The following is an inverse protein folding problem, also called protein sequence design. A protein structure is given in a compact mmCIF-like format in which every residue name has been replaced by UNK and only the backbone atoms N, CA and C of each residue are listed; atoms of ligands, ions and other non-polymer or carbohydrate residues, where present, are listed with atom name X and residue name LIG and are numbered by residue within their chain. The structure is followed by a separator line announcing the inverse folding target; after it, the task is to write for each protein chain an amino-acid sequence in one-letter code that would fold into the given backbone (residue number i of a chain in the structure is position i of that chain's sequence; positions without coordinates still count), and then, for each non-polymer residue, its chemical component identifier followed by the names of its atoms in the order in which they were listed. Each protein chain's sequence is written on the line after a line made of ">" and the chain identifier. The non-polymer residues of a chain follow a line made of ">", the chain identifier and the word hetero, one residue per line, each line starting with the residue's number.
data_IF_782820602210
#
_entry.id   IF_782820602210
#
_cell.length_a   1.000
_cell.length_b   1.000
_cell.length_c   1.000
_cell.angle_alpha   90.00
_cell.angle_beta   90.00
_cell.angle_gamma   90.00
#
_symmetry.space_group_name_H-M   'P 1'
#
loop_
_entity.id
_entity.type
_entity.pdbx_description
1 polymer ?
#
# COMPACT_ATOMS: atom_id res chain seq x y z
N UNK A 1 46.34 0.46 43.00
CA UNK A 1 44.76 0.54 42.86
C UNK A 1 44.54 0.58 41.16
N UNK A 2 44.27 0.02 40.28
CA UNK A 2 43.90 -0.21 38.95
C UNK A 2 42.65 -1.46 38.82
N UNK A 3 41.44 -0.99 39.19
CA UNK A 3 40.95 -1.94 38.58
C UNK A 3 39.23 -1.58 38.01
N UNK A 4 39.45 -0.54 37.04
CA UNK A 4 38.06 0.19 36.81
C UNK A 4 37.94 -0.41 35.29
N UNK A 5 38.75 -0.54 34.37
CA UNK A 5 38.56 -0.57 32.97
C UNK A 5 37.32 -2.33 33.20
N UNK A 6 38.00 -3.55 33.25
CA UNK A 6 37.47 -4.80 33.12
C UNK A 6 36.17 -4.80 33.65
N UNK A 7 35.48 -4.63 34.46
CA UNK A 7 34.38 -4.61 35.17
C UNK A 7 33.39 -3.63 34.19
N UNK A 8 33.54 -2.73 33.31
CA UNK A 8 32.87 -1.53 32.88
C UNK A 8 32.83 -2.54 31.93
N UNK A 9 33.58 -3.39 31.10
CA UNK A 9 33.42 -4.03 29.81
C UNK A 9 32.20 -5.28 29.61
N UNK A 10 32.22 -5.55 31.15
CA UNK A 10 31.28 -7.00 31.33
C UNK A 10 29.82 -6.16 31.94
N UNK A 11 30.07 -5.01 32.59
CA UNK A 11 28.29 -3.89 32.80
C UNK A 11 27.90 -3.57 30.81
N UNK A 12 28.62 -3.62 30.14
CA UNK A 12 28.12 -2.76 28.75
C UNK A 12 27.59 -3.58 27.87
N UNK A 13 27.96 -5.15 27.72
CA UNK A 13 27.65 -6.14 27.40
C UNK A 13 25.85 -6.50 27.42
N UNK A 14 25.61 -6.27 28.33
CA UNK A 14 24.30 -7.00 28.48
C UNK A 14 23.74 -5.43 27.48
N UNK A 15 23.95 -4.44 28.03
CA UNK A 15 22.94 -3.12 27.17
C UNK A 15 23.35 -3.01 25.71
N UNK A 16 24.48 -3.31 25.10
CA UNK A 16 24.77 -3.44 23.52
C UNK A 16 23.96 -4.44 23.56
N UNK A 17 23.36 -5.61 24.19
CA UNK A 17 22.81 -6.88 23.49
C UNK A 17 21.43 -6.22 23.87
N UNK A 18 21.18 -5.33 24.40
CA UNK A 18 19.44 -4.87 24.61
C UNK A 18 19.47 -4.03 23.73
N UNK A 19 20.04 -2.71 23.10
CA UNK A 19 19.88 -2.34 22.04
C UNK A 19 20.04 -2.95 20.98
N UNK A 20 20.91 -3.67 20.63
CA UNK A 20 20.57 -4.84 19.43
C UNK A 20 19.29 -5.67 19.22
N UNK A 21 18.88 -6.38 20.10
CA UNK A 21 17.56 -6.51 20.78
C UNK A 21 16.25 -5.96 20.38
N UNK A 22 16.06 -4.12 20.45
CA UNK A 22 15.48 -3.51 20.38
C UNK A 22 15.89 -2.86 19.06
N UNK A 23 16.82 -3.04 18.37
CA UNK A 23 16.70 -2.78 16.84
C UNK A 23 16.20 -3.56 16.35
N UNK A 24 16.39 -4.99 16.74
CA UNK A 24 16.43 -6.02 15.63
C UNK A 24 14.70 -6.04 15.72
N UNK A 25 13.81 -5.31 16.92
CA UNK A 25 12.93 -5.58 17.30
C UNK A 25 12.01 -4.18 16.46
N UNK A 26 12.90 -3.35 16.08
CA UNK A 26 11.83 -2.40 15.52
C UNK A 26 12.09 -2.20 14.22
N UNK A 27 12.47 -3.01 13.56
CA UNK A 27 12.81 -3.93 12.35
C UNK A 27 11.75 -4.77 11.84
N UNK A 28 10.70 -5.75 12.36
CA UNK A 28 9.85 -6.32 12.48
C UNK A 28 8.29 -5.72 12.44
N UNK A 29 7.98 -5.61 11.37
CA UNK A 29 6.79 -4.82 11.01
C UNK A 29 5.65 -5.92 11.31
N UNK A 30 4.98 -5.86 12.70
CA UNK A 30 3.80 -6.79 13.11
C UNK A 30 3.07 -7.05 12.25
N UNK A 31 2.60 -8.36 11.30
CA UNK A 31 1.94 -8.53 10.64
C UNK A 31 0.30 -8.67 11.10
N UNK A 32 -0.39 -7.61 11.69
CA UNK A 32 -1.26 -7.25 11.53
C UNK A 32 -1.82 -7.52 9.87
N UNK A 33 -3.10 -8.44 10.34
CA UNK A 33 -3.20 -8.78 8.98
C UNK A 33 -3.60 -7.82 8.33
N UNK A 34 -3.17 -7.53 6.81
CA UNK A 34 -3.32 -5.94 5.87
C UNK A 34 -4.51 -6.36 5.57
N UNK A 35 -4.93 -5.43 6.00
CA UNK A 35 -6.97 -4.48 6.08
C UNK A 35 -6.04 -4.08 4.39
N UNK A 36 -7.74 -4.41 3.46
CA UNK A 36 -8.40 -3.18 2.96
C UNK A 36 -9.30 -2.80 2.76
N UNK A 37 -10.23 -1.60 2.21
CA UNK A 37 -10.83 -1.43 2.12
C UNK A 37 -11.58 -0.56 0.85
N UNK A 38 -12.95 -0.53 1.04
CA UNK A 38 -13.27 -0.34 -0.88
C UNK A 38 -13.54 1.11 -0.74
N UNK A 39 -12.93 1.85 -1.73
CA UNK A 39 -13.43 3.17 -2.13
C UNK A 39 -14.72 3.40 -3.15
N UNK A 40 -15.23 3.14 -2.12
CA UNK A 40 -16.86 3.76 -3.10
C UNK A 40 -17.11 5.06 -3.48
N UNK A 41 -17.33 5.01 -4.05
CA UNK A 41 -17.10 6.79 -5.20
C UNK A 41 -18.97 7.56 -5.45
N UNK A 42 -20.11 6.70 -5.16
CA UNK A 42 -20.92 7.18 -5.32
C UNK A 42 -21.94 8.11 -3.83
N UNK A 43 -21.21 9.19 -3.91
CA UNK A 43 -21.55 10.21 -3.07
C UNK A 43 -21.07 11.62 -3.44
N UNK A 44 -22.55 12.82 -2.83
CA UNK A 44 -21.93 14.09 -3.34
C UNK A 44 -20.94 14.60 -2.69
N UNK A 45 -20.49 14.50 -1.64
CA UNK A 45 -19.70 15.07 -0.91
C UNK A 45 -18.27 14.44 -0.05
N UNK A 46 -18.10 13.56 -1.00
CA UNK A 46 -17.03 12.48 -0.62
C UNK A 46 -15.71 13.72 -0.85
N UNK A 47 -14.28 13.75 -0.56
CA UNK A 47 -13.10 14.15 -0.59
C UNK A 47 -12.28 13.75 -1.67
N UNK A 48 -11.36 14.58 -2.47
CA UNK A 48 -10.57 14.18 -3.77
C UNK A 48 -9.73 13.10 -3.68
N UNK A 49 -9.74 12.22 -4.23
CA UNK A 49 -8.84 11.43 -5.28
C UNK A 49 -7.36 11.12 -3.64
N UNK A 50 -7.05 12.21 -4.17
CA UNK A 50 -5.46 12.78 -3.52
C UNK A 50 -5.78 12.88 -1.96
N UNK A 51 -6.39 12.91 -1.20
CA UNK A 51 -6.98 13.54 0.17
C UNK A 51 -7.12 12.29 0.45
N UNK A 52 -8.49 11.17 -0.09
CA UNK A 52 -8.34 9.48 0.12
C UNK A 52 -6.79 8.91 0.38
N UNK A 53 -6.20 9.04 -1.02
CA UNK A 53 -4.92 8.45 -0.88
C UNK A 53 -4.17 8.73 0.21
N UNK A 54 -4.04 9.84 0.61
CA UNK A 54 -3.55 10.11 1.86
C UNK A 54 -4.06 10.20 3.04
N UNK A 55 -5.44 9.86 3.30
CA UNK A 55 -5.86 9.11 4.47
C UNK A 55 -5.43 7.66 4.45
N UNK A 56 -5.97 7.14 3.50
CA UNK A 56 -5.08 5.54 3.32
C UNK A 56 -3.97 5.27 3.91
N UNK A 57 -2.59 6.23 3.49
CA UNK A 57 -1.48 5.82 4.07
C UNK A 57 -1.45 6.45 5.13
N UNK A 58 -1.82 7.33 6.20
CA UNK A 58 -1.76 8.06 7.05
C UNK A 58 -2.64 7.22 8.64
N UNK A 59 -3.99 5.83 7.63
CA UNK A 59 -4.26 5.06 8.55
C UNK A 59 -3.44 3.63 8.35
N UNK A 60 -2.22 3.68 7.59
CA UNK A 60 -1.74 2.25 7.57
C UNK A 60 -2.39 1.42 6.88
N UNK A 61 -3.33 1.73 5.77
CA UNK A 61 -4.14 0.69 4.96
C UNK A 61 -3.79 0.45 3.65
N UNK A 62 -3.17 -0.54 3.22
CA UNK A 62 -2.23 -0.82 2.12
C UNK A 62 -3.34 -1.62 0.90
N UNK A 63 -4.13 -1.46 1.45
CA UNK A 63 -4.94 -2.08 0.16
C UNK A 63 -6.34 -1.38 -0.28
N UNK A 64 -6.52 -1.09 -1.53
CA UNK A 64 -7.97 -0.27 -1.43
C UNK A 64 -8.09 -1.18 -3.00
N UNK A 65 -10.11 -1.24 -2.50
CA UNK A 65 -10.47 -1.91 -3.70
C UNK A 65 -11.60 -0.33 -4.43
N UNK A 66 -11.41 -0.64 -5.94
CA UNK A 66 -12.44 0.59 -6.92
C UNK A 66 -13.23 -0.17 -7.95
N UNK A 67 -14.02 0.19 -8.11
CA UNK A 67 -15.50 -0.49 -8.68
C UNK A 67 -15.21 -0.16 -10.23
N UNK A 68 -14.64 0.99 -11.11
CA UNK A 68 -14.12 1.44 -12.15
C UNK A 68 -12.77 2.13 -11.88
N UNK A 69 -12.39 2.28 -13.45
CA UNK A 69 -11.04 2.47 -13.91
C UNK A 69 -11.19 3.80 -13.72
N UNK A 70 -11.71 4.68 -12.71
CA UNK A 70 -11.53 6.33 -12.33
C UNK A 70 -10.06 6.71 -12.57
N UNK A 71 -10.02 7.56 -13.43
CA UNK A 71 -8.44 8.27 -14.00
C UNK A 71 -7.73 8.67 -13.19
N UNK A 72 -8.84 9.63 -12.08
CA UNK A 72 -8.30 10.64 -10.90
C UNK A 72 -8.09 10.07 -9.80
N UNK A 73 -8.16 8.52 -9.44
CA UNK A 73 -7.88 7.62 -8.27
C UNK A 73 -6.90 6.76 -8.93
N UNK A 74 -6.60 6.08 -10.17
CA UNK A 74 -5.73 6.25 -10.65
C UNK A 74 -4.44 6.94 -10.65
N UNK A 75 -4.25 8.34 -10.97
CA UNK A 75 -3.24 9.07 -10.74
C UNK A 75 -3.02 9.63 -9.69
N UNK A 76 -3.85 9.84 -8.55
CA UNK A 76 -3.57 9.83 -7.34
C UNK A 76 -3.00 8.70 -6.55
N UNK A 77 -2.94 7.24 -7.26
CA UNK A 77 -2.65 6.11 -6.33
C UNK A 77 -0.85 5.77 -6.80
N UNK A 78 -0.66 7.10 -8.03
CA UNK A 78 0.95 6.45 -8.29
C UNK A 78 2.10 6.98 -7.15
N UNK A 79 2.78 5.91 -7.06
CA UNK A 79 3.89 6.32 -5.91
C UNK A 79 3.05 5.76 -4.21
N UNK A 80 2.44 5.45 -4.34
CA UNK A 80 1.28 5.26 -2.99
C UNK A 80 1.66 4.02 -1.70
N UNK A 81 2.25 3.08 -3.21
CA UNK A 81 2.45 1.89 -2.65
C UNK A 81 1.17 1.16 -2.03
N UNK A 82 0.01 1.50 -2.78
CA UNK A 82 -1.56 0.98 -1.92
C UNK A 82 -1.36 -0.04 -3.11
N UNK A 83 -1.64 -1.33 -2.75
CA UNK A 83 -2.23 -2.50 -3.53
C UNK A 83 -3.65 -1.65 -4.04
N UNK A 84 -3.67 -2.26 -5.57
CA UNK A 84 -5.38 -1.79 -6.22
C UNK A 84 -5.64 -3.37 -6.73
N UNK A 85 -7.29 -3.11 -6.49
CA UNK A 85 -8.33 -4.04 -6.75
C UNK A 85 -9.17 -3.24 -7.70
N UNK A 86 -8.68 -3.45 -9.08
CA UNK A 86 -9.71 -2.99 -10.19
C UNK A 86 -10.84 -3.67 -10.89
N UNK A 87 -12.28 -3.55 -10.41
CA UNK A 87 -13.41 -4.12 -10.96
C UNK A 87 -13.34 -3.97 -12.52
N UNK A 88 -13.92 -5.16 -13.54
CA UNK A 88 -14.36 -4.52 -14.66
C UNK A 88 -15.98 -3.73 -14.04
N UNK A 89 -16.51 -2.69 -14.65
CA UNK A 89 -17.81 -2.40 -14.74
C UNK A 89 -18.74 -3.37 -15.32
N UNK A 90 -19.94 -3.49 -15.05
CA UNK A 90 -21.16 -4.25 -15.69
C UNK A 90 -21.34 -3.84 -16.61
N UNK A 91 -21.22 -2.41 -17.29
CA UNK A 91 -21.45 -1.53 -18.56
C UNK A 91 -20.47 -2.60 -19.59
N UNK A 92 -19.36 -2.72 -19.23
CA UNK A 92 -17.93 -3.11 -20.21
C UNK A 92 -17.67 -4.53 -20.36
N UNK A 93 -18.73 -5.62 -19.45
CA UNK A 93 -18.65 -6.68 -19.47
C UNK A 93 -18.84 -7.22 -20.94
N UNK A 94 -20.12 -7.31 -21.34
CA UNK A 94 -20.64 -7.75 -22.55
C UNK A 94 -19.52 -7.17 -23.98
N UNK A 95 -18.94 -5.81 -23.77
CA UNK A 95 -17.61 -5.74 -24.85
C UNK A 95 -16.16 -6.66 -24.58
N UNK A 96 -15.97 -6.69 -23.63
CA UNK A 96 -14.94 -6.91 -22.96
C UNK A 96 -14.94 -9.00 -23.10
N UNK A 97 -16.43 -9.12 -23.04
CA UNK A 97 -16.07 -10.65 -23.15
C UNK A 97 -16.34 -10.79 -24.39
N UNK A 98 -16.52 -10.06 -25.65
CA UNK A 98 -17.19 -10.40 -27.15
C UNK A 98 -15.70 -10.89 -28.03
N UNK A 99 -14.38 -10.38 -27.38
CA UNK A 99 -13.74 -10.83 -28.48
C UNK A 99 -11.87 -10.52 -27.56
N UNK A 100 -11.01 -11.13 -27.61
CA UNK A 100 -9.13 -10.89 -27.04
C UNK A 100 -8.84 -9.40 -26.82
N UNK A 101 -9.28 -9.15 -28.52
CA UNK A 101 -8.74 -7.81 -28.82
C UNK A 101 -9.73 -6.68 -27.88
N UNK A 102 -11.14 -6.85 -27.75
CA UNK A 102 -11.65 -5.67 -26.78
C UNK A 102 -11.04 -6.44 -25.26
N UNK A 103 -10.71 -7.38 -24.71
CA UNK A 103 -10.19 -7.40 -22.97
C UNK A 103 -8.86 -6.79 -23.16
N UNK A 104 -8.05 -7.02 -24.59
CA UNK A 104 -6.61 -6.60 -24.83
C UNK A 104 -6.77 -5.03 -24.52
N UNK A 105 -7.76 -4.48 -25.17
CA UNK A 105 -8.07 -2.85 -25.15
C UNK A 105 -8.30 -2.30 -24.09
N UNK A 106 -8.96 -3.40 -23.14
CA UNK A 106 -9.87 -2.84 -22.06
C UNK A 106 -8.40 -2.36 -20.98
N UNK A 107 -7.63 -3.86 -20.83
CA UNK A 107 -6.32 -4.02 -19.61
C UNK A 107 -5.32 -2.96 -20.55
N UNK A 108 -5.11 -2.54 -21.59
CA UNK A 108 -4.24 -1.58 -22.28
C UNK A 108 -4.89 -0.22 -21.82
N UNK A 109 -5.79 0.13 -21.95
CA UNK A 109 -6.41 1.74 -21.44
C UNK A 109 -6.07 1.62 -19.88
N UNK A 110 -6.79 0.43 -18.92
CA UNK A 110 -7.34 0.61 -17.74
C UNK A 110 -5.77 0.41 -16.49
N UNK A 111 -5.02 -0.87 -17.14
CA UNK A 111 -4.38 -1.21 -16.47
C UNK A 111 -2.52 -0.74 -16.92
N UNK A 112 -2.39 -1.25 -18.25
CA UNK A 112 -0.59 -0.92 -18.77
C UNK A 112 -0.65 0.06 -18.78
N UNK A 113 -1.30 1.68 -18.19
CA UNK A 113 -0.92 2.72 -18.55
C UNK A 113 -0.73 3.20 -16.91
N UNK A 114 -0.94 2.62 -15.81
CA UNK A 114 -0.40 2.66 -14.44
C UNK A 114 0.52 1.99 -13.82
N UNK A 115 1.01 0.42 -14.52
CA UNK A 115 1.17 -0.59 -14.43
C UNK A 115 2.42 -0.50 -13.36
N UNK A 116 3.64 0.68 -14.01
CA UNK A 116 4.85 1.20 -13.40
C UNK A 116 4.42 1.73 -12.03
N UNK A 117 3.27 2.48 -11.40
CA UNK A 117 3.60 3.42 -10.40
C UNK A 117 2.21 3.53 -9.71
N UNK A 118 1.31 2.39 -9.77
CA UNK A 118 0.07 2.17 -9.56
C UNK A 118 0.78 0.13 -8.96
N UNK A 119 0.14 -0.05 -7.98
CA UNK A 119 0.59 -1.64 -7.26
C UNK A 119 -0.60 -2.35 -7.41
#
# INVERSE_FOLDING_TARGET
>A
MKMSNESSYLASLPLLRFLLSFLIASFFDTAAGQIGVCYGRVGNNLPRPSDVVALYRQQNIRRMRIYDPNQEVLAALRGSNIELLLDLPNVDLKTVASSQAEADAWVRKNVRNYANNVR
#
